data_IF_199163387523
#
_entry.id   IF_199163387523
#
_cell.length_a   1.000
_cell.length_b   1.000
_cell.length_c   1.000
_cell.angle_alpha   90.00
_cell.angle_beta   90.00
_cell.angle_gamma   90.00
#
_symmetry.space_group_name_H-M   'P 1'
#
loop_
_entity.id
_entity.type
_entity.pdbx_description
1 polymer ?
#
# COMPACT_ATOMS: atom_id res chain seq x y z
N UNK A 1 17.60 -35.92 -13.38
CA UNK A 1 15.80 -34.90 -12.56
C UNK A 1 16.96 -34.84 -11.63
N UNK A 2 16.30 -33.71 -10.85
CA UNK A 2 15.96 -33.33 -9.26
C UNK A 2 14.95 -34.17 -8.71
N UNK A 3 15.24 -34.74 -7.50
CA UNK A 3 14.58 -35.29 -7.20
C UNK A 3 14.59 -34.52 -5.69
N UNK A 4 12.96 -33.94 -4.66
CA UNK A 4 13.04 -32.97 -3.88
C UNK A 4 12.59 -34.24 -3.21
N UNK A 5 12.51 -34.79 -1.50
CA UNK A 5 11.83 -35.16 -0.72
C UNK A 5 11.00 -34.11 0.16
N UNK A 6 9.24 -34.35 -0.56
CA UNK A 6 8.08 -34.29 0.34
C UNK A 6 8.39 -34.24 1.96
N UNK A 7 8.30 -32.28 1.86
CA UNK A 7 8.17 -32.38 3.54
C UNK A 7 7.23 -32.88 4.42
N UNK A 8 6.42 -33.13 4.52
CA UNK A 8 5.79 -33.90 4.86
C UNK A 8 5.43 -35.80 5.29
N UNK A 9 5.68 -36.71 3.81
CA UNK A 9 6.21 -37.97 4.18
C UNK A 9 7.26 -38.21 3.47
N UNK A 10 8.21 -37.38 3.35
CA UNK A 10 9.89 -38.27 2.56
C UNK A 10 9.56 -38.47 1.18
N UNK A 11 8.52 -38.98 0.55
CA UNK A 11 8.57 -39.40 -1.03
C UNK A 11 9.48 -38.53 -1.40
N UNK A 12 10.24 -39.26 -2.76
CA UNK A 12 10.69 -38.58 -3.77
C UNK A 12 9.80 -37.88 -5.00
N UNK A 13 10.12 -36.58 -4.99
CA UNK A 13 8.96 -35.64 -6.16
C UNK A 13 9.72 -35.45 -7.15
N UNK A 14 9.31 -35.81 -8.51
CA UNK A 14 10.12 -35.11 -9.49
C UNK A 14 9.68 -33.71 -9.83
N UNK A 15 10.73 -33.32 -9.83
CA UNK A 15 10.42 -31.57 -10.09
C UNK A 15 10.79 -31.18 -11.45
N UNK A 16 10.12 -30.07 -12.15
CA UNK A 16 11.04 -29.25 -12.60
C UNK A 16 11.59 -27.96 -12.38
N UNK A 17 12.67 -27.43 -13.55
CA UNK A 17 13.67 -26.32 -12.59
C UNK A 17 12.63 -24.79 -12.95
N UNK A 18 11.32 -25.02 -12.76
CA UNK A 18 10.30 -23.85 -13.00
C UNK A 18 9.46 -23.60 -11.81
N UNK A 19 9.13 -22.41 -11.62
CA UNK A 19 8.40 -21.99 -10.46
C UNK A 19 7.17 -22.43 -10.16
N UNK A 20 6.91 -23.78 -9.58
CA UNK A 20 5.44 -24.29 -10.06
C UNK A 20 4.80 -25.17 -8.54
N UNK A 21 3.60 -25.51 -8.60
CA UNK A 21 3.09 -26.16 -7.35
C UNK A 21 2.92 -27.68 -8.11
N UNK A 22 3.81 -28.63 -6.83
CA UNK A 22 3.37 -30.23 -7.43
C UNK A 22 3.01 -30.42 -5.81
N UNK A 23 1.66 -31.54 -6.48
CA UNK A 23 1.24 -32.37 -5.73
C UNK A 23 1.88 -33.76 -5.46
N UNK A 24 1.82 -34.57 -4.17
CA UNK A 24 2.63 -35.20 -3.56
C UNK A 24 1.99 -36.69 -3.88
N UNK A 25 2.01 -37.39 -5.04
CA UNK A 25 0.94 -38.46 -4.94
C UNK A 25 0.65 -39.56 -3.91
N UNK A 26 1.84 -39.32 -3.22
CA UNK A 26 1.89 -40.10 -1.78
C UNK A 26 0.68 -39.70 -0.90
N UNK A 27 1.15 -38.35 -0.16
CA UNK A 27 0.07 -38.34 1.13
C UNK A 27 -0.53 -36.78 0.25
N UNK A 28 -0.44 -36.64 -0.62
CA UNK A 28 -1.82 -35.38 -1.79
C UNK A 28 -1.38 -34.41 -1.08
N UNK A 29 0.14 -33.39 -0.24
CA UNK A 29 0.30 -32.50 0.10
C UNK A 29 1.24 -31.74 -0.86
N UNK A 30 0.33 -30.92 -1.14
CA UNK A 30 0.65 -29.70 -2.10
C UNK A 30 1.87 -29.40 -1.65
N UNK A 31 2.86 -29.26 -2.04
CA UNK A 31 4.16 -27.99 -2.13
C UNK A 31 4.75 -27.21 -3.25
N UNK A 32 5.40 -26.16 -2.53
CA UNK A 32 6.09 -24.98 -3.79
C UNK A 32 7.11 -25.58 -3.77
N UNK A 33 7.50 -25.03 -5.21
CA UNK A 33 9.24 -26.13 -6.20
C UNK A 33 9.60 -24.89 -6.56
N UNK A 34 10.69 -24.13 -6.12
CA UNK A 34 11.40 -23.38 -7.32
C UNK A 34 12.72 -23.62 -7.04
N UNK A 35 13.45 -23.45 -8.05
CA UNK A 35 15.22 -23.50 -8.33
C UNK A 35 15.46 -23.63 -6.85
N UNK A 36 15.17 -23.05 -5.55
CA UNK A 36 15.80 -22.88 -4.24
C UNK A 36 15.96 -24.19 -3.56
N UNK A 37 14.49 -24.80 -4.01
CA UNK A 37 14.17 -26.13 -3.33
C UNK A 37 12.67 -26.68 -3.13
N UNK A 38 11.98 -27.18 -2.20
CA UNK A 38 10.63 -27.58 -1.88
C UNK A 38 10.63 -26.53 -0.56
N UNK A 39 9.63 -25.75 -0.53
CA UNK A 39 9.18 -25.52 0.51
C UNK A 39 7.91 -25.51 1.54
N UNK A 40 7.75 -24.93 2.54
CA UNK A 40 6.22 -25.29 3.22
C UNK A 40 5.98 -23.75 2.12
N UNK A 41 4.59 -23.53 2.25
CA UNK A 41 3.61 -22.78 1.70
C UNK A 41 2.64 -22.38 2.74
N UNK A 42 2.39 -21.25 3.36
CA UNK A 42 1.59 -20.55 4.18
C UNK A 42 0.38 -20.31 3.68
N UNK A 43 -0.83 -19.12 4.17
CA UNK A 43 -1.46 -19.19 4.14
C UNK A 43 -2.32 -18.10 5.18
N UNK A 44 -2.45 -16.89 4.98
CA UNK A 44 -2.75 -16.24 6.26
C UNK A 44 -4.68 -15.46 6.24
N UNK A 45 -5.47 -15.86 6.44
CA UNK A 45 -7.18 -16.01 6.17
C UNK A 45 -7.31 -14.24 6.51
N UNK A 46 -8.52 -14.14 5.70
CA UNK A 46 -8.73 -12.74 6.17
C UNK A 46 -9.91 -12.45 6.87
N UNK A 47 -9.04 -11.82 7.79
CA UNK A 47 -9.81 -11.52 9.21
C UNK A 47 -11.27 -10.62 9.11
N UNK A 48 -9.99 -9.44 8.15
CA UNK A 48 -11.27 -8.03 7.87
C UNK A 48 -11.72 -8.56 6.11
N UNK A 49 -13.01 -8.32 7.00
CA UNK A 49 -14.22 -8.85 5.66
C UNK A 49 -14.42 -8.12 4.57
N UNK A 50 -15.62 -8.08 3.52
CA UNK A 50 -14.66 -6.72 2.08
C UNK A 50 -15.88 -5.48 2.42
N UNK A 51 -17.02 -6.02 3.54
CA UNK A 51 -17.68 -4.76 3.68
C UNK A 51 -16.54 -3.64 5.02
N UNK A 52 -16.50 -4.01 6.07
CA UNK A 52 -15.11 -4.06 6.82
C UNK A 52 -14.13 -3.04 6.13
N UNK A 53 -13.76 -3.94 5.27
CA UNK A 53 -12.18 -3.22 4.21
C UNK A 53 -12.55 -1.92 3.35
N UNK A 54 -13.86 -1.87 2.73
CA UNK A 54 -14.75 -0.66 2.81
C UNK A 54 -14.88 0.41 3.34
N UNK A 55 -15.11 0.40 4.51
CA UNK A 55 -15.58 1.05 5.62
C UNK A 55 -13.72 2.09 5.97
N UNK A 56 -13.35 0.91 5.81
CA UNK A 56 -11.79 1.04 6.55
C UNK A 56 -11.42 1.83 4.94
N UNK A 57 -11.25 1.55 4.06
CA UNK A 57 -10.60 2.77 2.98
C UNK A 57 -11.57 3.98 2.70
N UNK A 58 -12.87 4.09 3.19
CA UNK A 58 -13.79 5.25 3.09
C UNK A 58 -12.66 6.23 3.95
N UNK A 59 -12.93 5.45 5.60
CA UNK A 59 -12.01 6.52 6.43
C UNK A 59 -10.91 6.79 6.17
N UNK A 60 -10.06 5.94 5.02
CA UNK A 60 -8.67 6.24 4.95
C UNK A 60 -8.65 7.73 3.74
N UNK A 61 -9.85 7.50 2.77
CA UNK A 61 -9.73 8.41 2.24
C UNK A 61 -9.95 9.84 2.97
N UNK A 62 -10.50 10.11 3.99
CA UNK A 62 -10.77 11.15 4.51
C UNK A 62 -9.91 12.16 5.59
N UNK A 63 -8.17 11.50 5.16
CA UNK A 63 -7.12 11.71 5.48
C UNK A 63 -6.73 13.47 5.46
N UNK A 64 -6.49 14.52 6.73
CA UNK A 64 -6.83 15.36 6.46
C UNK A 64 -5.56 16.25 5.36
N UNK A 65 -4.97 15.58 4.98
CA UNK A 65 -3.71 14.98 3.96
C UNK A 65 -3.61 15.36 2.87
N UNK A 66 -4.71 14.54 2.42
CA UNK A 66 -5.26 14.02 0.95
C UNK A 66 -6.20 15.53 0.20
N UNK A 67 -6.36 15.16 -1.13
CA UNK A 67 -7.46 15.82 -1.79
C UNK A 67 -8.65 16.56 -1.07
N UNK A 68 -9.06 17.75 -1.10
CA UNK A 68 -10.49 18.09 -0.34
C UNK A 68 -11.42 17.49 -1.26
N UNK A 69 -12.75 17.14 -1.13
CA UNK A 69 -13.59 16.13 -1.37
C UNK A 69 -13.20 14.56 -1.76
N UNK A 70 -12.23 14.59 -1.40
CA UNK A 70 -11.48 13.20 -2.16
C UNK A 70 -12.45 11.80 -1.60
N UNK A 71 -12.90 11.70 -0.22
CA UNK A 71 -13.99 10.79 0.00
C UNK A 71 -14.86 11.09 -0.46
N UNK A 72 -15.89 12.04 -1.09
CA UNK A 72 -16.88 12.32 -1.32
C UNK A 72 -16.79 11.87 -2.85
N UNK A 73 -15.95 12.12 -4.01
CA UNK A 73 -15.84 11.82 -5.02
C UNK A 73 -15.07 11.00 -6.01
N UNK A 74 -14.59 10.00 -4.80
CA UNK A 74 -13.88 9.35 -5.08
C UNK A 74 -14.44 8.29 -5.99
N UNK A 75 -14.04 7.25 -6.72
CA UNK A 75 -15.00 6.35 -7.83
C UNK A 75 -14.83 4.84 -7.57
N UNK A 76 -14.86 4.01 -6.67
CA UNK A 76 -13.97 3.16 -6.34
C UNK A 76 -14.28 2.12 -7.95
N UNK A 77 -13.43 1.93 -8.61
CA UNK A 77 -13.20 0.94 -9.93
C UNK A 77 -13.30 -0.23 -9.94
N UNK A 78 -12.30 -0.62 -8.92
CA UNK A 78 -11.56 -2.66 -8.68
C UNK A 78 -11.56 -2.43 -6.96
N UNK A 79 -12.38 -3.38 -6.76
CA UNK A 79 -12.29 -3.83 -5.30
C UNK A 79 -12.11 -5.44 -4.83
N UNK A 80 -10.94 -5.90 -5.06
CA UNK A 80 -10.43 -7.10 -5.29
C UNK A 80 -9.90 -7.77 -4.17
N UNK A 81 -10.15 -9.26 -3.47
CA UNK A 81 -9.97 -9.76 -2.88
C UNK A 81 -8.08 -10.87 -3.44
N UNK A 82 -7.65 -10.49 -2.94
CA UNK A 82 -6.59 -11.11 -3.35
C UNK A 82 -5.46 -11.73 -2.66
N UNK A 83 -4.76 -12.90 -2.87
CA UNK A 83 -3.64 -13.90 -1.69
C UNK A 83 -2.24 -13.29 -2.74
N UNK A 84 -1.77 -12.58 -1.92
CA UNK A 84 -0.23 -12.16 -2.47
C UNK A 84 0.85 -12.57 -2.13
N UNK A 85 1.47 -12.96 -3.05
CA UNK A 85 2.78 -14.37 -2.55
C UNK A 85 4.16 -13.37 -2.09
N UNK A 86 4.54 -13.74 -0.80
CA UNK A 86 5.56 -13.16 -0.61
C UNK A 86 6.37 -14.33 0.62
N UNK A 87 8.13 -14.14 0.27
CA UNK A 87 8.64 -14.88 0.86
C UNK A 87 8.75 -14.42 2.48
N UNK A 88 8.96 -15.69 2.79
CA UNK A 88 9.03 -15.04 4.87
C UNK A 88 10.22 -15.75 4.90
N UNK A 89 11.36 -15.09 5.50
CA UNK A 89 12.56 -15.51 5.72
C UNK A 89 13.14 -15.59 7.45
N UNK A 90 13.24 -16.63 7.87
CA UNK A 90 13.43 -16.59 9.18
C UNK A 90 15.05 -16.72 9.79
N UNK A 91 15.87 -15.70 10.03
CA UNK A 91 17.36 -15.41 10.18
C UNK A 91 17.89 -15.08 11.40
N UNK A 92 18.80 -16.07 12.03
CA UNK A 92 19.01 -15.65 13.39
C UNK A 92 20.49 -15.14 13.15
N UNK A 93 20.53 -13.81 14.24
CA UNK A 93 21.03 -12.38 13.77
C UNK A 93 21.72 -12.71 15.79
N UNK A 94 22.80 -12.46 15.63
CA UNK A 94 23.25 -12.47 17.26
C UNK A 94 22.34 -13.50 18.42
N UNK A 95 21.94 -14.33 17.96
CA UNK A 95 21.08 -15.51 19.00
C UNK A 95 19.67 -15.35 18.90
N UNK A 96 19.30 -13.97 18.08
CA UNK A 96 18.01 -13.32 18.08
C UNK A 96 17.45 -14.05 16.73
N UNK A 97 16.14 -14.55 16.79
CA UNK A 97 15.41 -15.00 15.42
C UNK A 97 14.75 -13.98 15.01
N UNK A 98 14.53 -13.09 13.52
CA UNK A 98 14.42 -12.24 12.80
C UNK A 98 13.81 -12.60 11.75
N UNK A 99 12.55 -11.94 11.72
CA UNK A 99 12.12 -12.22 10.37
C UNK A 99 11.96 -10.97 9.12
N UNK A 100 12.36 -11.55 7.98
CA UNK A 100 12.32 -10.94 6.87
C UNK A 100 10.97 -11.04 5.52
N UNK A 101 10.84 -10.24 4.97
CA UNK A 101 9.38 -10.14 4.13
C UNK A 101 10.14 -9.92 2.78
N UNK A 102 9.61 -10.21 1.70
CA UNK A 102 10.22 -9.97 0.33
C UNK A 102 9.00 -10.91 -0.65
N UNK A 103 8.34 -9.66 -1.44
CA UNK A 103 7.68 -9.90 -2.10
C UNK A 103 8.32 -10.97 -3.07
N UNK A 104 7.34 -12.12 -3.80
CA UNK A 104 7.60 -13.31 -4.28
C UNK A 104 7.28 -12.69 -6.12
N UNK A 105 6.68 -11.63 -6.39
CA UNK A 105 6.24 -11.12 -7.29
C UNK A 105 6.51 -9.43 -7.30
N UNK A 106 6.49 -9.06 -8.92
CA UNK A 106 6.57 -7.66 -8.87
C UNK A 106 5.57 -6.86 -8.92
N UNK A 107 5.99 -5.84 -8.09
CA UNK A 107 4.33 -5.00 -7.31
C UNK A 107 4.99 -3.61 -7.83
N UNK A 108 3.83 -2.57 -7.78
CA UNK A 108 4.47 -1.04 -8.03
C UNK A 108 3.98 -0.94 -6.72
N UNK A 109 3.32 -1.24 -5.65
CA UNK A 109 2.80 -1.35 -4.52
C UNK A 109 3.55 -0.82 -3.10
N UNK A 110 4.04 0.03 -2.77
CA UNK A 110 5.18 0.59 -1.35
C UNK A 110 4.20 -0.25 -0.18
N UNK A 111 4.81 -0.47 0.61
CA UNK A 111 4.36 -1.16 1.87
C UNK A 111 3.83 -2.57 1.92
N UNK A 112 3.88 -3.20 0.57
CA UNK A 112 3.66 -4.75 0.52
C UNK A 112 5.23 -5.29 0.93
N UNK A 113 6.30 -4.62 0.75
CA UNK A 113 7.93 -5.17 1.06
C UNK A 113 8.25 -5.14 2.42
N UNK A 114 7.08 -4.75 3.36
CA UNK A 114 7.40 -4.76 4.94
C UNK A 114 6.14 -4.69 5.77
N UNK A 115 5.21 -5.94 5.02
CA UNK A 115 4.07 -6.69 5.73
C UNK A 115 4.46 -7.16 7.00
N UNK A 116 3.89 -6.69 8.53
CA UNK A 116 4.39 -7.93 9.24
C UNK A 116 3.32 -8.97 9.67
N UNK A 117 4.13 -10.44 9.79
CA UNK A 117 3.57 -11.52 9.93
C UNK A 117 3.24 -11.60 11.38
N UNK A 118 1.34 -11.60 11.57
CA UNK A 118 1.12 -11.63 12.82
C UNK A 118 1.69 -13.14 13.64
N UNK A 119 1.86 -13.21 14.67
CA UNK A 119 2.06 -14.72 15.20
C UNK A 119 0.90 -15.25 15.51
N UNK A 120 0.99 -16.54 15.23
CA UNK A 120 0.38 -17.57 14.98
C UNK A 120 -1.09 -17.99 14.27
N UNK A 121 -0.87 -17.19 13.11
CA UNK A 121 -1.85 -16.58 12.31
C UNK A 121 -1.57 -17.60 10.70
N UNK A 122 -0.82 -18.37 11.01
CA UNK A 122 -0.07 -18.87 9.27
C UNK A 122 -1.14 -20.18 9.69
N UNK A 123 -2.14 -20.77 8.87
CA UNK A 123 -2.28 -21.89 8.30
C UNK A 123 -1.35 -22.26 7.56
N UNK A 124 -0.42 -24.15 7.66
CA UNK A 124 -0.23 -24.57 6.40
C UNK A 124 -1.58 -24.75 5.57
N UNK A 125 -1.16 -24.54 4.33
CA UNK A 125 -1.97 -24.44 3.18
C UNK A 125 -2.13 -26.07 2.72
N UNK A 126 -3.40 -26.41 2.53
CA UNK A 126 -3.97 -27.25 2.17
C UNK A 126 -4.92 -27.29 1.63
N UNK A 127 -5.51 -28.14 0.19
CA UNK A 127 -6.69 -27.79 -0.58
C UNK A 127 -7.86 -27.73 -0.24
N UNK A 128 -8.14 -27.61 1.38
CA UNK A 128 -9.12 -27.80 1.96
C UNK A 128 -9.47 -26.06 2.88
N UNK A 129 -8.62 -25.18 2.54
CA UNK A 129 -8.59 -23.90 3.16
C UNK A 129 -9.95 -22.90 2.19
N UNK A 130 -10.52 -22.61 2.55
CA UNK A 130 -11.88 -22.10 1.81
C UNK A 130 -10.96 -20.52 1.76
N UNK A 131 -10.76 -20.10 0.47
CA UNK A 131 -9.79 -18.90 0.00
C UNK A 131 -11.17 -17.75 -0.20
N UNK A 132 -12.28 -17.88 0.20
CA UNK A 132 -13.38 -16.62 0.39
C UNK A 132 -13.44 -15.62 -1.06
N UNK A 133 -13.48 -16.50 -2.45
CA UNK A 133 -13.17 -16.38 -3.48
C UNK A 133 -11.66 -15.30 -3.94
N UNK A 134 -10.66 -15.24 -2.88
CA UNK A 134 -9.60 -14.24 -3.14
C UNK A 134 -9.04 -15.05 -4.27
N UNK A 135 -8.43 -14.29 -5.21
CA UNK A 135 -7.78 -15.14 -6.13
C UNK A 135 -6.13 -15.26 -5.79
N UNK A 136 -5.52 -16.36 -5.97
CA UNK A 136 -4.07 -16.31 -5.63
C UNK A 136 -3.38 -15.87 -7.16
N UNK A 137 -2.80 -15.03 -6.40
CA UNK A 137 -1.52 -14.94 -7.38
C UNK A 137 -0.41 -15.46 -7.11
N UNK A 138 0.55 -16.16 -8.80
CA UNK A 138 1.54 -17.25 -8.46
C UNK A 138 2.52 -15.87 -8.49
N UNK A 139 3.23 -16.87 -7.65
CA UNK A 139 4.69 -15.95 -7.54
C UNK A 139 5.94 -16.33 -9.13
N UNK A 140 6.51 -15.14 -9.49
CA UNK A 140 7.26 -14.89 -10.67
C UNK A 140 8.92 -14.64 -10.39
N UNK A 141 9.31 -14.44 -9.18
CA UNK A 141 10.74 -13.94 -8.23
C UNK A 141 10.88 -15.51 -7.84
N UNK A 142 12.29 -16.00 -8.10
CA UNK A 142 12.92 -17.01 -7.44
C UNK A 142 13.13 -16.30 -6.01
N UNK A 143 13.57 -16.93 -4.94
CA UNK A 143 13.99 -16.48 -3.62
C UNK A 143 15.35 -16.48 -4.11
N UNK A 144 16.33 -17.22 -4.89
CA UNK A 144 17.36 -16.94 -5.17
C UNK A 144 17.91 -15.62 -5.35
N UNK A 145 17.09 -14.46 -5.64
CA UNK A 145 17.78 -12.92 -5.62
C UNK A 145 17.71 -12.67 -4.25
N UNK A 146 17.29 -13.03 -3.34
CA UNK A 146 17.24 -12.36 -2.36
C UNK A 146 17.95 -13.13 -0.91
N UNK A 147 18.51 -14.38 -1.48
CA UNK A 147 19.40 -14.80 -0.37
C UNK A 147 20.68 -14.39 0.12
N UNK A 148 21.15 -13.87 -1.53
CA UNK A 148 22.48 -13.03 -1.06
C UNK A 148 22.44 -11.87 0.25
N UNK A 149 21.49 -11.67 0.10
CA UNK A 149 21.31 -10.20 0.91
C UNK A 149 20.90 -9.89 2.43
N UNK A 150 20.59 -11.31 2.77
CA UNK A 150 19.55 -11.86 4.11
C UNK A 150 21.33 -12.03 4.73
N UNK A 151 20.96 -11.33 6.32
CA UNK A 151 22.14 -11.28 6.82
C UNK A 151 21.88 -12.59 7.95
N UNK A 152 22.78 -12.73 8.69
CA UNK A 152 22.72 -13.64 9.80
C UNK A 152 22.61 -15.36 9.15
N UNK A 153 22.14 -16.69 10.05
CA UNK A 153 22.45 -17.73 9.96
C UNK A 153 20.79 -17.93 9.34
N UNK A 154 20.66 -19.06 8.44
CA UNK A 154 19.27 -19.79 7.96
C UNK A 154 18.79 -20.08 8.78
N UNK A 155 17.51 -20.08 9.28
CA UNK A 155 16.73 -20.75 10.64
C UNK A 155 15.70 -21.52 9.81
N UNK A 156 14.94 -20.84 8.92
CA UNK A 156 13.41 -20.85 8.17
C UNK A 156 13.34 -20.17 6.76
N UNK A 157 12.87 -20.58 5.71
CA UNK A 157 12.62 -20.02 4.92
C UNK A 157 11.23 -20.57 4.13
N UNK A 158 9.95 -19.61 3.66
CA UNK A 158 8.90 -20.36 3.24
C UNK A 158 8.03 -19.21 2.05
N UNK A 159 7.25 -19.67 1.59
CA UNK A 159 5.99 -19.20 1.01
C UNK A 159 4.94 -18.49 1.40
N UNK A 160 4.58 -17.12 1.84
CA UNK A 160 3.02 -17.22 2.37
C UNK A 160 2.33 -16.55 1.60
N UNK A 161 1.11 -16.41 1.54
CA UNK A 161 0.33 -15.90 0.86
C UNK A 161 -0.29 -14.81 1.71
N UNK A 162 -0.32 -13.83 1.60
CA UNK A 162 -0.85 -12.65 2.39
C UNK A 162 -1.97 -11.94 1.89
N UNK A 163 -3.25 -12.04 2.61
CA UNK A 163 -4.42 -11.63 1.78
C UNK A 163 -4.88 -9.99 1.81
N UNK A 164 -4.85 -9.31 1.04
CA UNK A 164 -4.53 -8.42 0.43
C UNK A 164 -6.40 -7.98 -0.26
N UNK A 165 -6.64 -6.46 -0.11
CA UNK A 165 -7.63 -5.88 -1.11
C UNK A 165 -7.10 -5.17 -1.80
N UNK A 166 -6.92 -5.38 -2.92
CA UNK A 166 -6.47 -4.22 -4.14
C UNK A 166 -7.77 -3.36 -4.57
N UNK A 167 -7.23 -1.92 -4.31
CA UNK A 167 -8.89 -0.85 -4.84
C UNK A 167 -7.81 -0.30 -5.59
N UNK A 168 -8.65 0.19 -6.80
CA UNK A 168 -8.07 0.74 -7.42
C UNK A 168 -9.53 1.86 -7.69
N UNK A 169 -9.14 3.41 -7.74
CA UNK A 169 -10.47 4.28 -7.85
C UNK A 169 -10.01 5.77 -8.38
N UNK A 170 -10.55 6.18 -9.23
CA UNK A 170 -10.88 7.41 -9.81
C UNK A 170 -11.21 8.64 -9.05
N UNK A 171 -10.34 9.73 -9.18
CA UNK A 171 -10.54 11.16 -8.53
C UNK A 171 -9.62 11.79 -9.13
N UNK A 172 -10.42 13.06 -10.25
CA UNK A 172 -10.40 13.91 -11.13
C UNK A 172 -9.45 13.30 -12.56
N UNK A 173 -10.20 12.67 -12.82
CA UNK A 173 -9.87 11.85 -14.53
C UNK A 173 -8.79 10.72 -14.39
N UNK A 174 -7.87 10.62 -12.93
CA UNK A 174 -7.06 10.24 -12.60
C UNK A 174 -7.26 9.16 -11.86
N UNK A 175 -6.19 7.61 -12.20
CA UNK A 175 -6.70 6.36 -11.43
C UNK A 175 -5.48 6.26 -10.70
N UNK A 176 -5.77 5.77 -9.18
CA UNK A 176 -4.99 5.27 -8.06
C UNK A 176 -5.29 4.39 -7.95
N UNK A 177 -3.47 4.29 -6.62
CA UNK A 177 -3.84 2.57 -6.12
C UNK A 177 -3.84 2.63 -4.94
N UNK A 178 -4.69 1.55 -3.98
CA UNK A 178 -4.36 1.68 -2.48
C UNK A 178 -4.17 0.42 -1.99
N UNK A 179 -3.65 -0.27 -1.52
CA UNK A 179 -4.01 -1.61 -1.03
C UNK A 179 -4.53 -1.81 0.67
N UNK A 180 -5.20 -2.85 1.03
CA UNK A 180 -5.79 -3.01 2.39
C UNK A 180 -5.43 -4.09 2.95
N UNK A 181 -4.45 -4.41 4.09
CA UNK A 181 -4.16 -5.84 4.67
C UNK A 181 -5.52 -6.28 5.10
N UNK A 182 -5.84 -7.40 4.78
CA UNK A 182 -6.79 -7.89 5.42
C UNK A 182 -6.83 -9.25 6.46
N UNK A 183 -5.67 -8.95 6.82
CA UNK A 183 -5.50 -9.53 7.98
C UNK A 183 -5.75 -8.73 9.49
N UNK A 184 -4.76 -7.15 8.98
CA UNK A 184 -4.77 -5.95 10.26
C UNK A 184 -5.64 -4.86 9.81
N UNK A 185 -6.28 -4.89 8.59
CA UNK A 185 -6.84 -3.40 7.90
C UNK A 185 -5.84 -2.11 7.89
N UNK A 186 -4.61 -2.01 7.88
CA UNK A 186 -3.67 -1.80 7.45
C UNK A 186 -3.52 -0.93 5.82
N UNK A 187 -4.12 0.54 5.49
CA UNK A 187 -4.39 0.38 4.53
C UNK A 187 -2.57 0.98 3.57
N UNK A 188 -2.28 0.77 2.58
CA UNK A 188 -0.84 0.95 1.93
C UNK A 188 -1.58 1.91 0.88
N UNK A 189 -0.71 2.99 0.22
CA UNK A 189 -0.35 3.63 -0.77
C UNK A 189 0.40 4.39 -1.19
N UNK A 190 1.41 4.13 -2.24
CA UNK A 190 2.48 5.16 -2.64
C UNK A 190 2.49 6.53 -3.01
N UNK A 191 0.98 6.34 -3.83
CA UNK A 191 0.55 7.75 -4.30
C UNK A 191 -0.76 8.07 -3.95
N UNK A 192 -1.07 9.25 -3.43
CA UNK A 192 -2.44 9.59 -3.58
C UNK A 192 -3.00 11.04 -3.64
N UNK A 193 -3.91 11.09 -4.05
CA UNK A 193 -4.19 12.10 -4.26
C UNK A 193 -4.50 13.61 -3.01
N UNK A 194 -3.05 14.37 -2.92
CA UNK A 194 -2.98 15.40 -2.13
C UNK A 194 -3.75 17.37 -2.22
N UNK A 195 -3.96 17.28 -0.75
CA UNK A 195 -4.40 18.91 -1.16
C UNK A 195 -3.27 19.57 -1.69
N UNK A 196 -3.64 20.72 -3.00
CA UNK A 196 -3.12 21.28 -3.31
C UNK A 196 -2.78 22.52 -2.51
N UNK A 197 -1.20 23.12 -2.10
CA UNK A 197 -1.21 23.88 -1.39
C UNK A 197 -0.95 25.04 -2.39
N UNK A 198 -0.89 25.52 -3.39
CA UNK A 198 -1.24 26.46 -4.81
C UNK A 198 -2.16 27.72 -4.57
N UNK A 199 -3.65 27.35 -4.33
CA UNK A 199 -4.15 28.15 -3.71
C UNK A 199 -3.78 29.71 -2.64
N UNK A 200 -2.97 28.50 -1.88
CA UNK A 200 -2.77 29.81 -0.36
C UNK A 200 -1.47 30.03 -0.50
N UNK A 201 -0.61 29.88 -1.34
CA UNK A 201 0.70 30.64 -1.67
C UNK A 201 0.07 31.49 -2.25
N UNK A 202 -0.53 31.20 -3.49
CA UNK A 202 -0.83 32.77 -4.26
C UNK A 202 -1.03 33.74 -3.50
N UNK A 203 -1.90 33.10 -2.24
CA UNK A 203 -2.95 34.26 -1.19
C UNK A 203 -1.90 35.06 -0.70
N UNK A 204 -1.12 34.26 0.13
CA UNK A 204 -0.23 34.86 0.50
C UNK A 204 0.64 35.79 -0.26
N UNK A 205 1.33 35.25 -1.55
CA UNK A 205 2.04 35.98 -2.06
C UNK A 205 1.75 37.38 -2.27
N UNK A 206 -0.03 37.51 -2.88
CA UNK A 206 -0.43 38.63 -3.30
C UNK A 206 -0.35 39.72 -2.02
N UNK A 207 -0.69 39.43 -0.79
CA UNK A 207 -1.26 39.83 0.43
C UNK A 207 0.19 40.48 0.38
N UNK A 208 1.43 40.09 0.51
CA UNK A 208 2.86 40.30 0.72
C UNK A 208 3.35 40.99 -0.48
N UNK A 209 2.89 41.18 -1.29
CA UNK A 209 3.45 41.93 -2.22
C UNK A 209 2.48 43.35 -2.10
N UNK A 210 1.62 43.35 -1.74
CA UNK A 210 0.59 44.36 -1.31
C UNK A 210 1.35 44.68 -0.01
N UNK A 211 1.24 44.45 0.44
CA UNK A 211 2.22 45.44 2.20
C UNK A 211 3.29 45.72 2.16
N UNK A 212 3.92 45.22 1.30
CA UNK A 212 5.39 45.62 0.77
C UNK A 212 5.32 47.09 0.14
N UNK A 213 4.34 47.01 -1.23
CA UNK A 213 4.36 48.14 -1.82
C UNK A 213 3.75 48.98 -0.96
N UNK A 214 2.63 48.78 -0.11
CA UNK A 214 2.26 49.46 0.74
C UNK A 214 3.28 50.54 2.13
N UNK A 215 3.77 49.68 2.36
CA UNK A 215 5.21 50.06 3.41
C UNK A 215 5.85 51.19 2.03
N UNK A 216 6.66 50.37 0.96
CA UNK A 216 7.78 51.48 -0.17
C UNK A 216 6.90 53.04 -0.11
N UNK A 217 5.83 53.27 -0.83
CA UNK A 217 4.83 54.09 -0.71
C UNK A 217 4.79 55.46 0.16
N UNK A 218 4.42 54.30 1.39
CA UNK A 218 4.18 55.02 2.58
C UNK A 218 5.71 55.62 2.91
N UNK A 219 7.08 55.12 2.97
CA UNK A 219 8.09 55.57 3.49
C UNK A 219 8.53 57.28 2.27
N UNK A 220 8.21 56.75 0.84
CA UNK A 220 8.96 57.23 0.00
C UNK A 220 8.14 58.03 -0.63
N UNK A 221 7.07 58.51 -0.30
CA UNK A 221 5.71 59.43 -0.86
C UNK A 221 4.97 59.84 -0.28
N UNK A 222 4.07 59.41 0.62
CA UNK A 222 2.77 59.76 1.33
C UNK A 222 2.63 58.98 2.61
N UNK A 223 2.48 58.99 4.00
CA UNK A 223 2.33 58.23 4.96
C UNK A 223 0.29 57.46 4.61
N UNK A 224 -0.01 57.99 4.01
CA UNK A 224 -1.49 57.47 3.32
C UNK A 224 -1.74 56.03 3.24
N UNK A 225 -0.41 55.71 2.09
CA UNK A 225 -0.29 54.41 1.60
C UNK A 225 -0.19 53.23 2.52
N UNK A 226 0.26 53.67 3.75
CA UNK A 226 -0.34 52.53 4.35
C UNK A 226 -1.36 51.43 5.05
N UNK A 227 -1.94 52.82 4.39
CA UNK A 227 -3.63 51.77 3.91
C UNK A 227 -3.66 50.62 3.18
N UNK A 228 -2.60 50.79 2.33
CA UNK A 228 -2.66 49.41 1.39
C UNK A 228 -2.58 47.97 2.15
N UNK A 229 -1.46 48.41 3.28
CA UNK A 229 -1.51 46.93 4.02
C UNK A 229 -2.95 46.17 4.73
N UNK A 230 -3.50 47.24 5.61
CA UNK A 230 -5.06 46.80 5.32
C UNK A 230 -6.08 46.70 4.75
N UNK A 231 -6.08 46.97 2.97
CA UNK A 231 -6.58 46.04 2.36
C UNK A 231 -6.02 45.15 1.57
N UNK A 232 -4.49 44.72 1.78
CA UNK A 232 -4.18 43.52 1.57
C UNK A 232 -4.85 42.36 2.72
N UNK A 233 -4.59 43.03 3.92
CA UNK A 233 -4.98 41.96 4.94
C UNK A 233 -6.79 41.66 4.17
N UNK A 234 -7.38 42.66 4.11
CA UNK A 234 -8.48 42.62 3.75
C UNK A 234 -9.28 41.31 2.75
N UNK A 235 -8.46 41.93 1.69
CA UNK A 235 -8.41 41.33 0.38
C UNK A 235 -7.76 39.59 0.47
N UNK A 236 -6.77 39.35 0.95
CA UNK A 236 -6.60 38.41 1.17
C UNK A 236 -7.33 37.15 2.15
N UNK A 237 -8.00 37.62 2.92
CA UNK A 237 -8.86 36.77 3.83
C UNK A 237 -10.19 36.91 2.84
N UNK A 238 -10.49 37.38 2.10
CA UNK A 238 -11.67 37.43 1.11
C UNK A 238 -11.32 36.55 0.04
N UNK A 239 -10.02 36.24 -0.60
CA UNK A 239 -9.54 35.43 -1.51
C UNK A 239 -9.64 33.85 -0.77
N UNK A 240 -8.99 33.73 0.04
CA UNK A 240 -9.06 32.85 1.30
C UNK A 240 -10.28 32.31 1.28
N UNK A 241 -11.10 32.98 1.73
CA UNK A 241 -12.77 32.56 1.41
C UNK A 241 -13.15 32.04 0.29
N UNK A 242 -12.97 32.39 -0.53
CA UNK A 242 -13.62 32.39 -1.98
C UNK A 242 -13.20 30.87 -2.37
N UNK A 243 -12.01 30.88 -2.59
CA UNK A 243 -11.09 29.65 -3.05
C UNK A 243 -11.12 27.97 -1.89
N UNK A 244 -12.16 28.82 -1.10
CA UNK A 244 -12.60 27.24 0.36
C UNK A 244 -13.69 27.42 -0.03
N UNK A 245 -14.56 28.18 -0.77
CA UNK A 245 -15.97 28.19 -1.26
C UNK A 245 -16.26 27.84 -3.11
N UNK A 246 -15.72 28.76 -3.39
CA UNK A 246 -16.05 28.71 -4.77
C UNK A 246 -15.72 27.05 -5.54
N UNK A 247 -15.32 26.50 -4.79
CA UNK A 247 -15.11 24.92 -5.00
C UNK A 247 -16.36 23.83 -4.64
N UNK A 248 -17.02 24.35 -3.78
CA UNK A 248 -17.92 23.57 -3.41
C UNK A 248 -18.99 23.57 -4.46
N UNK A 249 -19.74 24.78 -5.10
CA UNK A 249 -20.18 24.87 -6.10
C UNK A 249 -20.50 24.59 -7.69
N UNK A 250 -19.20 23.62 -7.71
CA UNK A 250 -18.74 23.41 -9.05
C UNK A 250 -19.20 21.78 -8.66
N UNK A 251 -19.82 20.83 -8.40
CA UNK A 251 -20.31 19.71 -8.19
C UNK A 251 -21.75 19.69 -8.25
N UNK A 252 -22.40 20.77 -8.36
CA UNK A 252 -24.10 20.64 -8.92
C UNK A 252 -24.73 20.96 -9.79
N UNK A 253 -23.38 21.10 -10.99
CA UNK A 253 -23.85 21.39 -12.08
C UNK A 253 -23.30 20.08 -13.32
#
# INVERSE_FOLDING_TARGET
MAAFSCPQCGAPIPVSPRISFHSCEYCHTTSFIDRSGVMFYYLIPFIIDKNSAEKIFTRWLKNPRMAKDLHTNAKIKIFKRTLFPVYLFTRLIDGEEKKFTRPARGTLIEGIENLTVPPGSMKIYDNTIDTQDAERIDPDITMEVYLHDLPGTEVSQSLLYFPIYQVEYEFNDETWHAVIDGSSGAVHATMYPVRSSLPFGTVFFIGFLAGLLGILLGIYIHPVFFILILLGIIATRFMARSIIGARASSVEG
#
